data_IF_397553663358
#
_entry.id   IF_397553663358
#
_cell.length_a   1.000
_cell.length_b   1.000
_cell.length_c   1.000
_cell.angle_alpha   90.00
_cell.angle_beta   90.00
_cell.angle_gamma   90.00
#
_symmetry.space_group_name_H-M   'P 1'
#
loop_
_entity.id
_entity.type
_entity.pdbx_description
1 polymer ?
#
# COMPACT_ATOMS: atom_id res chain seq x y z
N UNK A 1 -4.92 16.70 -8.54
CA UNK A 1 -3.50 17.45 -8.82
C UNK A 1 -2.40 17.03 -9.64
N UNK A 2 -1.89 18.09 -10.21
CA UNK A 2 -0.85 17.74 -10.88
C UNK A 2 0.72 17.29 -10.35
N UNK A 3 1.11 16.09 -10.54
CA UNK A 3 2.19 15.70 -9.89
C UNK A 3 3.26 15.01 -11.14
N UNK A 4 4.36 15.22 -10.57
CA UNK A 4 5.33 14.50 -11.31
C UNK A 4 5.80 12.87 -10.90
N UNK A 5 6.50 12.42 -12.24
CA UNK A 5 6.54 10.80 -11.74
C UNK A 5 7.17 10.80 -11.08
N UNK A 6 8.27 11.50 -10.39
CA UNK A 6 9.28 11.19 -9.24
C UNK A 6 8.79 11.72 -7.74
N UNK A 7 7.23 12.09 -7.53
CA UNK A 7 6.92 12.54 -6.77
C UNK A 7 5.18 11.38 -6.75
N UNK A 8 5.19 10.62 -7.48
CA UNK A 8 4.26 9.58 -7.72
C UNK A 8 5.48 8.24 -6.33
N UNK A 9 6.49 8.34 -6.70
CA UNK A 9 7.43 7.00 -6.02
C UNK A 9 7.55 7.96 -4.75
N UNK A 10 8.01 9.05 -4.46
CA UNK A 10 8.44 9.54 -3.20
C UNK A 10 7.53 9.28 -1.93
N UNK A 11 5.92 9.52 -2.66
CA UNK A 11 4.52 8.76 -1.87
C UNK A 11 4.50 7.87 -1.19
N UNK A 12 4.97 6.85 -2.28
CA UNK A 12 4.51 5.46 -2.35
C UNK A 12 5.66 5.05 -1.31
N UNK A 13 7.36 5.47 -1.45
CA UNK A 13 7.73 5.40 -0.45
C UNK A 13 7.37 6.03 1.05
N UNK A 14 6.63 7.10 1.37
CA UNK A 14 5.88 7.04 2.40
C UNK A 14 5.00 6.19 3.02
N UNK A 15 4.36 6.28 1.82
CA UNK A 15 3.05 5.08 1.99
C UNK A 15 3.80 3.42 2.30
N UNK A 16 4.97 2.76 2.14
CA UNK A 16 5.69 2.07 2.49
C UNK A 16 6.45 2.23 3.99
N UNK A 17 6.26 3.40 4.85
CA UNK A 17 6.31 3.25 6.23
C UNK A 17 5.05 2.62 7.11
N UNK A 18 4.55 2.00 6.10
CA UNK A 18 3.36 0.34 7.24
C UNK A 18 4.20 -0.25 7.15
N UNK A 19 5.39 -0.46 6.67
CA UNK A 19 5.92 -2.28 6.89
C UNK A 19 7.11 -1.97 7.76
N UNK A 20 7.66 -2.61 8.67
CA UNK A 20 8.77 -2.72 9.58
C UNK A 20 9.94 -3.37 8.42
N UNK A 21 11.11 -2.93 8.70
CA UNK A 21 12.14 -3.72 8.25
C UNK A 21 12.39 -4.45 8.19
N UNK A 22 12.66 -6.24 7.64
CA UNK A 22 12.28 -7.75 7.55
C UNK A 22 14.11 -7.83 7.94
N UNK A 23 14.22 -8.18 8.46
CA UNK A 23 15.82 -8.67 8.79
C UNK A 23 16.30 -9.92 7.97
N UNK A 24 16.78 -10.02 7.31
CA UNK A 24 17.07 -11.54 6.39
C UNK A 24 17.56 -12.10 7.01
N UNK A 25 18.68 -12.39 7.65
CA UNK A 25 19.53 -12.84 8.73
C UNK A 25 18.97 -13.72 9.92
N UNK A 26 17.74 -13.39 10.57
CA UNK A 26 16.99 -13.75 11.22
C UNK A 26 15.96 -14.37 11.42
N UNK A 27 15.88 -16.02 11.90
CA UNK A 27 14.68 -16.75 11.62
C UNK A 27 13.99 -16.59 13.29
N UNK A 28 13.72 -15.20 13.46
CA UNK A 28 13.18 -14.69 14.85
C UNK A 28 11.53 -14.64 14.12
N UNK A 29 10.56 -14.54 15.11
CA UNK A 29 9.36 -13.92 14.12
C UNK A 29 9.99 -12.16 14.46
N UNK A 30 9.01 -11.88 13.07
CA UNK A 30 9.48 -10.34 12.83
C UNK A 30 7.91 -9.87 12.36
N UNK A 31 6.96 -8.75 13.07
CA UNK A 31 6.02 -8.43 12.31
C UNK A 31 6.47 -7.70 11.15
N UNK A 32 5.46 -7.52 10.37
CA UNK A 32 5.52 -7.17 9.17
C UNK A 32 4.87 -5.69 9.02
N UNK A 33 3.84 -5.36 9.88
CA UNK A 33 3.06 -4.04 10.15
C UNK A 33 4.19 -3.45 11.04
N UNK A 34 4.53 -1.89 11.00
CA UNK A 34 4.76 -1.00 11.69
C UNK A 34 3.61 -0.58 12.69
N UNK A 35 3.13 -1.02 13.43
CA UNK A 35 2.13 -0.63 14.59
C UNK A 35 2.19 0.32 15.17
N UNK A 36 3.78 0.93 15.79
CA UNK A 36 4.74 1.82 16.55
C UNK A 36 4.78 2.66 15.39
N UNK A 37 3.25 3.41 15.53
CA UNK A 37 3.09 4.76 15.35
C UNK A 37 3.02 5.37 13.69
N UNK A 38 2.70 4.44 12.99
CA UNK A 38 2.27 4.55 11.85
C UNK A 38 0.92 4.35 11.59
N UNK A 39 0.07 5.18 11.03
CA UNK A 39 -1.00 5.65 10.64
C UNK A 39 -2.18 5.01 9.81
N UNK A 40 -2.82 4.18 9.76
CA UNK A 40 -3.37 3.17 8.43
C UNK A 40 -3.65 4.36 7.00
N UNK A 41 -4.34 5.26 7.38
CA UNK A 41 -5.01 5.93 6.77
C UNK A 41 -4.13 7.01 5.81
N UNK A 42 -2.27 6.85 6.64
CA UNK A 42 -1.50 7.42 5.83
C UNK A 42 -0.78 6.25 4.48
N UNK A 43 -1.06 5.44 4.88
CA UNK A 43 -1.09 3.74 3.48
C UNK A 43 -2.17 4.25 2.16
N UNK A 44 -1.29 5.05 1.21
CA UNK A 44 -1.90 5.19 -0.04
C UNK A 44 -1.69 3.94 -1.15
N UNK A 45 -2.47 3.82 -2.08
CA UNK A 45 -1.98 2.70 -2.86
C UNK A 45 -3.08 3.67 -4.57
N UNK A 46 -2.15 3.73 -5.82
CA UNK A 46 -2.54 4.08 -6.78
C UNK A 46 -3.31 2.86 -7.47
N UNK A 47 -4.43 3.34 -7.93
CA UNK A 47 -5.15 1.81 -9.19
C UNK A 47 -4.32 1.68 -10.29
N UNK A 48 -3.90 2.77 -11.15
CA UNK A 48 -3.66 2.31 -12.50
C UNK A 48 -2.12 2.23 -12.37
N UNK A 49 -1.31 2.16 -10.92
CA UNK A 49 0.43 1.99 -10.43
C UNK A 49 0.33 0.45 -10.54
N UNK A 50 1.29 0.26 -11.20
CA UNK A 50 1.67 -1.10 -10.85
C UNK A 50 3.69 -0.98 -10.28
N UNK A 51 3.77 -1.96 -8.71
CA UNK A 51 5.11 -1.74 -8.06
C UNK A 51 4.96 -3.05 -7.47
N UNK A 52 6.65 -3.03 -6.72
CA UNK A 52 6.68 -4.13 -5.56
C UNK A 52 6.91 -3.18 -4.89
N UNK A 53 6.99 -4.10 -3.17
CA UNK A 53 7.41 -3.02 -2.01
C UNK A 53 8.30 -4.00 -1.52
N UNK A 54 9.85 -3.23 -1.38
CA UNK A 54 10.69 -4.20 -1.13
C UNK A 54 10.90 -4.07 0.45
N UNK A 55 10.57 -4.38 1.71
CA UNK A 55 10.70 -4.50 2.60
C UNK A 55 12.01 -5.20 3.80
N UNK A 56 12.88 -5.56 3.24
CA UNK A 56 14.14 -5.76 3.07
C UNK A 56 15.14 -4.34 3.41
N UNK A 57 15.19 -3.51 3.00
CA UNK A 57 15.24 -2.04 3.02
C UNK A 57 14.84 -1.41 4.30
N UNK A 58 15.56 -0.16 4.77
CA UNK A 58 15.13 0.33 6.03
C UNK A 58 14.06 1.14 5.16
N UNK A 59 13.04 1.95 6.22
CA UNK A 59 11.84 2.61 5.43
C UNK A 59 12.61 4.01 5.10
N UNK A 60 12.77 4.58 3.62
CA UNK A 60 12.79 6.04 3.24
C UNK A 60 12.71 7.41 4.73
N UNK A 61 11.46 7.34 4.81
CA UNK A 61 10.65 8.15 5.39
C UNK A 61 10.12 7.32 7.08
N UNK A 62 10.08 8.21 7.76
CA UNK A 62 9.29 8.51 8.60
C UNK A 62 7.91 8.55 9.11
N UNK A 63 7.20 8.10 10.21
CA UNK A 63 5.46 7.82 10.21
C UNK A 63 5.09 9.75 9.93
N UNK A 64 6.04 10.28 9.25
CA UNK A 64 5.53 11.71 9.47
C UNK A 64 5.84 12.49 7.90
N UNK A 65 6.34 11.15 7.02
CA UNK A 65 7.13 11.61 5.44
C UNK A 65 8.06 12.73 5.81
N UNK A 66 8.75 12.47 6.76
CA UNK A 66 10.20 13.46 6.76
C UNK A 66 11.28 11.68 6.53
N UNK A 67 12.01 12.68 5.51
CA UNK A 67 13.11 11.83 4.89
C UNK A 67 14.09 11.17 6.62
N UNK A 68 14.34 9.93 6.55
CA UNK A 68 15.19 9.54 7.27
C UNK A 68 16.21 8.36 6.89
N UNK A 69 16.21 7.35 5.51
CA UNK A 69 17.08 6.89 4.86
C UNK A 69 17.50 7.78 3.45
N UNK A 70 17.92 8.43 3.31
CA UNK A 70 17.80 9.28 1.80
C UNK A 70 18.43 8.11 0.99
N UNK A 71 19.34 7.04 0.90
CA UNK A 71 19.16 6.14 0.34
C UNK A 71 18.38 4.92 -0.04
N UNK A 72 17.55 4.82 0.97
CA UNK A 72 16.73 3.70 0.63
C UNK A 72 15.70 3.91 -0.18
N UNK A 73 15.24 2.58 -0.63
CA UNK A 73 14.16 2.89 -2.07
C UNK A 73 13.39 1.35 -1.93
N UNK A 74 12.45 1.67 -1.14
CA UNK A 74 11.54 0.40 -1.34
C UNK A 74 10.47 0.21 -2.40
N UNK A 75 10.62 0.90 -3.35
CA UNK A 75 9.80 0.63 -4.36
C UNK A 75 10.26 0.25 -5.87
N UNK A 76 10.08 -0.89 -6.11
CA UNK A 76 10.73 -1.55 -7.24
C UNK A 76 9.76 -1.58 -8.36
N UNK A 77 10.06 -1.47 -9.37
CA UNK A 77 9.53 -1.71 -10.54
C UNK A 77 8.18 -1.14 -11.18
N UNK A 78 8.38 0.64 -10.94
CA UNK A 78 7.14 1.15 -10.61
C UNK A 78 7.11 1.44 -12.05
N UNK A 79 5.41 0.90 -12.77
CA UNK A 79 5.16 1.35 -14.07
C UNK A 79 3.57 1.86 -13.89
N UNK A 80 3.60 2.67 -14.99
CA UNK A 80 2.12 2.92 -15.17
C UNK A 80 1.65 2.68 -16.94
N UNK A 81 0.33 1.46 -16.74
CA UNK A 81 0.05 1.15 -18.27
C UNK A 81 0.98 0.23 -19.02
N UNK A 82 1.63 -0.54 -18.12
CA UNK A 82 2.95 -1.45 -18.27
C UNK A 82 4.03 -0.68 -19.13
N UNK A 83 4.16 0.70 -19.00
CA UNK A 83 5.51 1.46 -19.34
C UNK A 83 6.36 1.68 -17.56
N UNK A 84 7.63 1.97 -17.88
CA UNK A 84 7.96 2.37 -16.69
C UNK A 84 7.70 3.83 -15.94
N UNK A 85 7.74 4.62 -15.48
CA UNK A 85 7.34 5.76 -14.59
C UNK A 85 8.84 6.40 -14.73
N UNK A 86 8.55 7.55 -15.83
CA UNK A 86 9.74 8.57 -16.06
C UNK A 86 9.00 9.57 -14.56
N UNK A 87 10.50 10.10 -14.04
CA UNK A 87 10.84 11.08 -13.08
C UNK A 87 10.12 12.65 -13.55
N UNK A 88 10.32 13.04 -14.43
CA UNK A 88 9.74 14.20 -14.77
C UNK A 88 7.86 14.25 -14.99
N UNK A 89 7.69 12.94 -15.91
CA UNK A 89 6.54 12.88 -16.44
C UNK A 89 5.32 13.48 -16.19
N UNK A 90 4.38 14.15 -16.40
CA UNK A 90 3.50 14.70 -15.59
C UNK A 90 2.01 13.64 -15.48
N UNK A 91 1.32 13.74 -14.22
CA UNK A 91 0.63 12.88 -13.98
C UNK A 91 -1.02 13.66 -13.80
N UNK A 92 -2.23 13.55 -13.16
CA UNK A 92 -2.77 13.75 -13.08
C UNK A 92 -3.16 12.40 -12.02
N UNK A 93 -3.56 13.64 -10.46
CA UNK A 93 -3.67 12.29 -9.12
C UNK A 93 -5.31 13.15 -8.99
N UNK A 94 -6.57 12.17 -8.49
CA UNK A 94 -7.47 12.26 -8.23
C UNK A 94 -7.55 12.01 -6.79
N UNK A 95 -7.31 12.73 -5.31
CA UNK A 95 -7.15 12.44 -4.13
C UNK A 95 -8.11 13.22 -3.80
N UNK A 96 -8.88 12.74 -2.10
CA UNK A 96 -9.23 13.57 -1.07
C UNK A 96 -9.06 14.87 -0.88
N UNK A 97 -9.73 15.46 -0.30
CA UNK A 97 -9.48 17.18 0.26
C UNK A 97 -7.99 16.86 1.71
N UNK A 98 -8.19 16.08 2.28
CA UNK A 98 -7.30 15.97 3.02
C UNK A 98 -5.89 15.38 2.41
N UNK A 99 -5.55 14.91 1.78
CA UNK A 99 -4.34 14.21 1.01
C UNK A 99 -4.51 15.45 0.36
N UNK A 100 -5.16 16.73 -0.65
CA UNK A 100 -4.81 17.93 -1.48
C UNK A 100 -4.08 18.83 -0.60
N UNK A 101 -4.83 19.14 0.44
CA UNK A 101 -4.52 20.24 1.27
C UNK A 101 -3.55 20.26 1.95
N UNK A 102 -3.04 19.14 3.25
CA UNK A 102 -2.21 18.60 4.32
C UNK A 102 -0.41 18.84 3.55
N UNK A 103 -0.55 18.53 2.08
CA UNK A 103 0.74 19.13 1.71
C UNK A 103 2.37 18.10 2.22
N UNK A 104 2.05 17.19 3.23
CA UNK A 104 2.91 15.89 3.74
C UNK A 104 3.04 15.36 3.06
N UNK A 105 3.40 14.86 1.70
CA UNK A 105 2.97 13.26 0.68
C UNK A 105 3.73 14.95 -0.32
N UNK A 106 4.79 13.53 -1.34
CA UNK A 106 5.17 14.52 -2.13
C UNK A 106 4.09 14.63 -3.44
N UNK A 107 4.46 15.99 -3.79
CA UNK A 107 3.92 16.62 -4.92
C UNK A 107 1.83 16.92 -4.23
N UNK A 108 1.63 16.76 -2.89
CA UNK A 108 0.73 17.23 -2.50
C UNK A 108 0.73 19.05 -2.07
N UNK A 109 -0.43 19.71 -1.55
CA UNK A 109 -0.49 21.11 -1.51
C UNK A 109 -0.77 21.27 -2.34
N UNK A 110 -1.78 22.75 -1.90
CA UNK A 110 -2.10 23.36 -2.52
C UNK A 110 -1.80 24.16 -4.23
N UNK A 111 -0.46 24.42 -4.00
CA UNK A 111 0.14 24.64 -5.21
C UNK A 111 -0.12 23.79 -6.73
N UNK A 112 -0.24 22.90 -5.91
CA UNK A 112 -0.74 21.50 -7.40
C UNK A 112 -1.91 20.86 -7.14
N UNK A 113 -3.09 21.44 -6.41
CA UNK A 113 -4.54 21.73 -7.34
C UNK A 113 -4.26 22.32 -8.58
N UNK A 114 -4.80 21.56 -9.58
CA UNK A 114 -5.63 22.17 -10.52
C UNK A 114 -6.98 21.94 -10.96
N UNK A 115 -7.44 20.98 -9.89
CA UNK A 115 -9.36 21.18 -10.26
C UNK A 115 -9.85 20.87 -8.80
N UNK A 116 -10.35 21.61 -8.61
CA UNK A 116 -10.95 21.25 -6.85
C UNK A 116 -12.43 20.60 -7.08
N UNK A 117 -13.47 19.58 -6.68
CA UNK A 117 -14.67 19.40 -6.61
C UNK A 117 -15.23 19.69 -5.14
N UNK A 118 -16.29 20.04 -5.29
CA UNK A 118 -17.11 19.91 -3.85
C UNK A 118 -17.77 18.74 -3.53
N UNK A 119 -17.34 17.93 -4.51
CA UNK A 119 -18.06 16.25 -3.81
C UNK A 119 -17.32 15.84 -2.95
N UNK A 120 -18.12 15.15 -2.20
CA UNK A 120 -17.99 14.08 -1.14
C UNK A 120 -17.35 12.67 -1.85
N UNK A 121 -16.20 12.43 -1.26
CA UNK A 121 -15.90 11.01 -1.85
C UNK A 121 -17.09 10.33 -0.96
N UNK A 122 -17.93 9.64 -0.27
CA UNK A 122 -18.70 9.14 -0.39
C UNK A 122 -20.15 9.25 -1.55
N UNK A 123 -20.30 10.35 -1.44
CA UNK A 123 -21.01 11.09 -2.56
C UNK A 123 -21.02 10.09 -4.18
N UNK A 124 -19.40 9.97 -4.37
CA UNK A 124 -19.19 9.69 -5.43
C UNK A 124 -19.03 8.62 -5.86
N UNK A 125 -18.38 7.70 -4.33
CA UNK A 125 -18.60 6.43 -4.22
C UNK A 125 -20.34 5.40 -4.80
N UNK A 126 -21.02 5.94 -3.87
CA UNK A 126 -22.60 5.78 -3.99
C UNK A 126 -22.85 6.04 -5.12
N UNK A 127 -22.89 7.46 -5.71
CA UNK A 127 -23.19 7.17 -7.26
C UNK A 127 -23.07 6.06 -7.90
N UNK A 128 -21.66 6.56 -8.14
CA UNK A 128 -20.73 5.31 -8.60
C UNK A 128 -21.02 3.62 -8.74
N UNK A 129 -21.52 3.30 -7.22
CA UNK A 129 -22.20 2.29 -7.47
C UNK A 129 -23.95 2.12 -7.65
N UNK A 130 -24.20 3.13 -7.50
CA UNK A 130 -25.91 2.99 -8.08
C UNK A 130 -25.81 3.22 -9.28
N UNK A 131 -25.08 3.38 -10.09
CA UNK A 131 -24.76 3.55 -11.33
C UNK A 131 -24.52 2.38 -12.26
N UNK A 132 -23.83 1.87 -11.36
CA UNK A 132 -23.10 0.47 -12.04
C UNK A 132 -24.31 -0.79 -11.71
N UNK A 133 -25.22 -0.36 -10.61
CA UNK A 133 -25.98 -1.86 -10.16
C UNK A 133 -26.88 -1.34 -11.16
N UNK A 134 -27.74 0.16 -11.94
CA UNK A 134 -28.47 0.20 -12.83
C UNK A 134 -28.39 -0.28 -14.01
N UNK A 135 -26.95 -0.18 -14.36
CA UNK A 135 -26.40 -0.59 -15.96
C UNK A 135 -26.34 -2.43 -15.79
N UNK A 136 -25.87 -2.90 -14.69
CA UNK A 136 -25.40 -4.33 -14.81
C UNK A 136 -26.14 -5.03 -13.49
N UNK A 137 -27.29 -4.73 -12.73
CA UNK A 137 -27.66 -5.03 -11.92
C UNK A 137 -27.63 -5.23 -10.74
N UNK A 138 -26.25 -5.66 -10.51
CA UNK A 138 -24.96 -5.25 -9.33
C UNK A 138 -24.14 -4.66 -9.30
N UNK A 139 -23.51 -3.83 -8.58
CA UNK A 139 -21.97 -3.87 -8.55
C UNK A 139 -21.07 -5.07 -8.25
N UNK A 140 -20.47 -5.30 -9.09
CA UNK A 140 -18.87 -6.12 -8.64
C UNK A 140 -17.56 -5.80 -8.65
N UNK A 141 -17.38 -5.88 -7.39
CA UNK A 141 -15.66 -4.90 -7.37
C UNK A 141 -14.74 -6.25 -8.17
N UNK A 142 -13.63 -5.58 -8.41
CA UNK A 142 -12.56 -6.52 -8.80
C UNK A 142 -11.01 -6.25 -8.27
N UNK A 143 -10.82 -7.34 -7.71
CA UNK A 143 -9.39 -7.31 -7.40
C UNK A 143 -7.99 -7.01 -8.20
N UNK A 144 -7.56 -5.58 -8.49
CA UNK A 144 -6.65 -5.36 -9.18
C UNK A 144 -5.31 -5.67 -8.08
N UNK A 145 -4.57 -6.75 -8.81
CA UNK A 145 -3.01 -7.00 -7.67
C UNK A 145 -2.32 -6.45 -8.51
N UNK A 146 -2.99 -4.89 -9.05
CA UNK A 146 -1.67 -3.73 -9.37
C UNK A 146 -0.29 -3.98 -8.33
N UNK A 147 -0.25 -4.22 -7.05
CA UNK A 147 1.10 -3.50 -6.13
C UNK A 147 1.22 -5.25 -5.22
N UNK A 148 2.42 -5.79 -5.14
CA UNK A 148 2.83 -6.87 -3.71
C UNK A 148 4.04 -6.16 -2.96
N UNK A 149 3.98 -6.95 -1.99
CA UNK A 149 5.22 -6.67 -1.17
C UNK A 149 6.56 -7.71 -2.07
N UNK A 150 7.29 -7.08 -2.78
CA UNK A 150 8.48 -8.35 -3.63
C UNK A 150 8.80 -9.37 -2.68
N UNK A 151 9.17 -10.60 -3.37
CA UNK A 151 9.86 -11.56 -3.10
C UNK A 151 11.12 -11.15 -2.02
N UNK A 152 11.47 -12.11 -1.31
CA UNK A 152 12.68 -12.18 -0.50
C UNK A 152 13.56 -12.96 -0.74
N UNK A 153 14.92 -12.82 -1.28
CA UNK A 153 16.28 -13.75 -1.40
C UNK A 153 16.69 -13.77 -0.10
N UNK A 154 16.71 -15.16 0.61
CA UNK A 154 17.31 -14.98 2.18
C UNK A 154 17.95 -16.51 2.45
N UNK A 155 18.92 -16.95 2.75
CA UNK A 155 19.70 -18.16 3.14
C UNK A 155 18.77 -19.23 4.34
N UNK A 156 18.20 -18.60 5.10
CA UNK A 156 17.19 -18.78 6.37
C UNK A 156 15.47 -18.50 6.17
N UNK A 157 15.19 -19.49 6.35
CA UNK A 157 13.63 -19.56 6.49
C UNK A 157 13.31 -18.07 7.57
N UNK A 158 12.41 -17.14 6.69
CA UNK A 158 12.25 -16.33 7.88
C UNK A 158 10.65 -16.95 8.28
N UNK A 159 10.34 -15.99 9.41
CA UNK A 159 8.86 -16.28 10.44
C UNK A 159 8.61 -14.77 9.82
N UNK A 160 7.99 -14.24 8.99
CA UNK A 160 7.41 -12.95 8.99
C UNK A 160 5.77 -12.85 9.35
N UNK A 161 5.32 -12.34 10.08
CA UNK A 161 3.92 -11.85 10.83
C UNK A 161 3.67 -11.05 10.71
N UNK A 162 1.67 -10.97 10.37
CA UNK A 162 0.42 -10.21 9.68
C UNK A 162 -0.22 -10.55 10.48
N UNK A 163 -1.04 -9.48 11.26
CA UNK A 163 -2.36 -9.45 11.57
C UNK A 163 -3.91 -9.49 10.62
N UNK A 164 -4.18 -9.97 11.01
CA UNK A 164 -5.79 -9.64 10.17
C UNK A 164 -7.04 -10.28 10.91
N UNK A 165 -8.30 -9.46 10.25
CA UNK A 165 -9.66 -10.52 10.67
C UNK A 165 -9.41 -11.69 11.16
N UNK A 166 -9.76 -11.70 12.52
CA UNK A 166 -10.43 -13.49 12.84
C UNK A 166 -11.29 -14.50 12.12
N UNK A 167 -12.07 -13.96 11.19
CA UNK A 167 -13.33 -14.11 11.22
C UNK A 167 -13.06 -15.52 9.85
N UNK A 168 -14.02 -16.59 9.84
CA UNK A 168 -13.87 -17.94 8.86
C UNK A 168 -13.74 -16.58 7.59
N UNK A 169 -14.90 -15.57 7.03
CA UNK A 169 -14.73 -15.45 6.04
C UNK A 169 -12.87 -14.42 5.46
N UNK A 170 -12.34 -13.68 6.50
CA UNK A 170 -11.21 -13.38 6.16
C UNK A 170 -10.10 -14.49 5.78
N UNK A 171 -10.13 -15.89 6.41
CA UNK A 171 -9.44 -16.87 6.41
C UNK A 171 -9.78 -17.96 4.83
N UNK A 172 -10.84 -18.15 4.91
CA UNK A 172 -11.27 -18.35 2.71
C UNK A 172 -10.88 -17.49 2.06
N UNK A 173 -10.98 -16.34 2.02
CA UNK A 173 -10.41 -14.94 1.61
C UNK A 173 -9.04 -15.38 0.87
N UNK A 174 -8.09 -15.53 2.16
CA UNK A 174 -6.32 -15.27 2.21
C UNK A 174 -6.73 -17.00 1.77
N UNK A 175 -6.97 -17.95 1.75
CA UNK A 175 -6.60 -19.04 0.75
C UNK A 175 -7.35 -19.36 -0.39
N UNK A 176 -8.24 -18.10 -0.92
CA UNK A 176 -8.85 -18.40 -2.52
C UNK A 176 -7.64 -17.22 -3.37
N UNK A 177 -6.65 -16.22 -2.74
CA UNK A 177 -6.16 -15.21 -2.78
C UNK A 177 -5.34 -14.49 -2.77
N UNK A 178 -4.19 -14.56 -1.59
CA UNK A 178 -3.52 -14.15 -1.71
C UNK A 178 -2.00 -14.18 -2.38
N UNK A 179 -1.62 -13.20 -2.80
CA UNK A 179 -0.65 -13.18 -3.25
C UNK A 179 0.84 -13.87 -3.07
N UNK A 180 0.82 -14.34 -1.56
CA UNK A 180 2.25 -15.31 -0.93
C UNK A 180 1.53 -16.52 -0.05
N UNK A 181 2.26 -17.59 0.03
CA UNK A 181 1.85 -18.38 0.68
C UNK A 181 1.64 -17.55 2.49
N UNK A 182 0.65 -18.05 2.48
CA UNK A 182 0.20 -17.73 4.08
C UNK A 182 -0.52 -18.64 5.57
N UNK A 183 0.04 -18.80 6.85
CA UNK A 183 -0.70 -20.17 7.26
C UNK A 183 -1.03 -19.32 8.62
N UNK A 184 -1.81 -19.86 9.48
CA UNK A 184 -2.58 -19.18 10.77
C UNK A 184 -1.46 -19.75 11.50
N UNK A 185 -1.10 -19.01 12.39
CA UNK A 185 0.08 -19.24 13.64
C UNK A 185 -0.59 -19.19 15.15
N UNK A 186 -1.70 -18.60 14.78
CA UNK A 186 -2.27 -17.86 16.14
C UNK A 186 -3.49 -16.54 16.21
N UNK A 187 -3.81 -16.08 17.18
CA UNK A 187 -4.48 -14.38 17.49
C UNK A 187 -3.60 -13.51 18.32
N UNK A 188 -3.38 -12.96 17.97
CA UNK A 188 -2.51 -11.66 19.42
C UNK A 188 -3.24 -11.17 20.64
N UNK A 189 -2.89 -10.75 21.41
CA UNK A 189 -3.67 -10.34 22.18
C UNK A 189 -4.81 -9.32 22.48
N UNK A 190 -5.19 -9.08 21.70
CA UNK A 190 -6.32 -8.69 21.21
C UNK A 190 -7.18 -8.92 20.52
N UNK A 191 -7.14 -10.47 19.32
CA UNK A 191 -7.84 -11.32 19.20
C UNK A 191 -7.63 -11.14 17.94
N UNK A 192 -6.89 -10.20 17.01
CA UNK A 192 -6.55 -10.45 15.40
C UNK A 192 -5.90 -11.30 15.59
N UNK A 193 -6.27 -12.33 14.06
CA UNK A 193 -5.33 -13.93 13.66
C UNK A 193 -4.43 -13.20 13.25
N UNK A 194 -3.52 -13.84 13.66
CA UNK A 194 -1.78 -14.10 12.88
C UNK A 194 -1.14 -14.77 12.08
N UNK A 195 -0.87 -14.51 10.95
CA UNK A 195 -0.55 -15.44 9.91
C UNK A 195 1.21 -15.13 9.50
N UNK A 196 1.69 -16.58 9.48
CA UNK A 196 3.02 -16.18 8.16
C UNK A 196 2.96 -16.24 7.37
N UNK A 197 3.58 -15.51 6.81
CA UNK A 197 3.52 -15.00 4.83
C UNK A 197 4.58 -15.56 4.54
N UNK A 198 5.08 -15.90 4.09
CA UNK A 198 5.67 -17.10 3.14
C UNK A 198 6.13 -15.83 2.00
N UNK A 199 6.91 -14.80 1.98
CA UNK A 199 7.41 -14.18 1.05
C UNK A 199 8.53 -14.61 0.16
N UNK A 200 9.51 -15.79 0.63
CA UNK A 200 10.68 -17.00 -0.08
C UNK A 200 9.80 -17.31 -1.27
N UNK A 201 8.67 -17.00 -1.80
CA UNK A 201 7.99 -18.04 -2.52
C UNK A 201 6.92 -16.77 -3.19
#
# INVERSE_FOLDING_TARGET
>A
MKVKGSDLKEWLECSAGMYNQIDVKSDKPQSLLNWNGFRAYNFDMFDDLSYQIDVTQPARYDVDCNVINPQAQRIKSLTYKGKPVVADAPFLVAVNNYRAFTGKFAGTGEKNIVISSPDEVRTIVANYISEQTKQHGAYKPEVKNNWRIAQITADKPLDIRIETSPSQNAADYILQSAQHPMTLVGKDDIGFAVYKIDLQK
#
